data_IF_359907392475
#
_entry.id   IF_359907392475
#
_cell.length_a   1.000
_cell.length_b   1.000
_cell.length_c   1.000
_cell.angle_alpha   90.00
_cell.angle_beta   90.00
_cell.angle_gamma   90.00
#
_symmetry.space_group_name_H-M   'P 1'
#
loop_
_entity.id
_entity.type
_entity.pdbx_description
1 polymer ?
#
# COMPACT_ATOMS: atom_id res chain seq x y z
N UNK A 1 -13.39 -0.38 7.40
CA UNK A 1 -12.02 -0.34 7.15
C UNK A 1 -11.02 -1.23 7.69
N UNK A 2 -9.87 -2.12 7.50
CA UNK A 2 -9.23 -2.88 7.83
C UNK A 2 -9.12 -2.75 9.38
N UNK A 3 -9.21 -3.51 10.27
CA UNK A 3 -9.31 -4.00 11.61
C UNK A 3 -7.96 -3.47 12.69
N UNK A 4 -7.24 -2.40 11.65
CA UNK A 4 -5.56 -2.33 12.14
C UNK A 4 -5.13 -1.13 11.76
N UNK A 5 -5.12 -0.13 12.38
CA UNK A 5 -4.41 1.21 11.85
C UNK A 5 -2.79 1.13 11.74
N UNK A 6 -2.35 1.27 10.69
CA UNK A 6 -1.02 1.35 10.65
C UNK A 6 -0.46 1.28 12.11
N UNK A 7 1.36 0.65 12.16
CA UNK A 7 1.70 1.25 13.59
C UNK A 7 2.69 2.56 12.91
N UNK A 8 2.37 3.42 14.33
CA UNK A 8 3.06 4.56 13.99
C UNK A 8 4.84 4.39 14.18
N UNK A 9 5.13 2.94 14.11
CA UNK A 9 6.65 3.53 13.61
C UNK A 9 6.92 1.70 13.25
N UNK A 10 7.94 1.55 12.30
CA UNK A 10 8.52 0.54 11.93
C UNK A 10 10.11 0.75 11.87
N UNK A 11 10.56 -0.29 12.60
CA UNK A 11 12.08 -0.79 12.63
C UNK A 11 12.81 -0.66 11.76
N UNK A 12 11.99 -1.66 10.65
CA UNK A 12 12.60 -1.65 9.21
C UNK A 12 12.29 -0.47 8.73
N UNK A 13 12.76 -0.04 7.76
CA UNK A 13 12.72 1.14 6.87
C UNK A 13 11.92 0.62 5.64
N UNK A 14 11.85 -1.08 4.98
CA UNK A 14 11.48 -1.11 3.73
C UNK A 14 9.83 -1.55 4.26
N UNK A 15 9.62 -2.32 5.64
CA UNK A 15 8.19 -1.90 6.27
C UNK A 15 7.73 -0.38 6.36
N UNK A 16 8.76 0.75 6.77
CA UNK A 16 8.17 1.73 6.53
C UNK A 16 7.60 2.42 5.57
N UNK A 17 8.49 2.01 4.62
CA UNK A 17 8.15 2.50 3.00
C UNK A 17 7.16 2.17 2.62
N UNK A 18 6.93 0.04 2.53
CA UNK A 18 5.61 -0.33 1.54
C UNK A 18 4.57 0.27 2.33
N UNK A 19 4.56 0.49 4.05
CA UNK A 19 3.15 0.95 4.32
C UNK A 19 3.06 2.38 4.21
N UNK A 20 3.32 3.49 3.72
CA UNK A 20 3.70 4.14 3.61
C UNK A 20 2.98 4.87 2.17
N UNK A 21 3.20 3.77 1.19
CA UNK A 21 3.28 3.70 -0.06
C UNK A 21 1.99 3.11 -0.48
N UNK A 22 1.60 2.25 0.46
CA UNK A 22 0.26 1.56 0.81
C UNK A 22 -1.17 2.51 0.84
N UNK A 23 -0.61 3.34 1.75
CA UNK A 23 -1.24 4.62 2.32
C UNK A 23 -1.92 5.74 1.10
N UNK A 24 -0.90 6.02 0.75
CA UNK A 24 -0.60 6.90 -0.45
C UNK A 24 -1.33 6.32 -1.71
N UNK A 25 -1.90 5.09 -1.91
CA UNK A 25 -2.15 4.81 -3.30
C UNK A 25 -3.57 4.69 -2.24
N UNK A 26 -3.83 4.05 -0.92
CA UNK A 26 -5.23 3.94 -0.87
C UNK A 26 -5.62 5.44 -0.41
N UNK A 27 -5.02 6.55 -0.05
CA UNK A 27 -5.82 8.19 -0.42
C UNK A 27 -5.77 8.58 -1.65
N UNK A 28 -4.79 8.82 -2.83
CA UNK A 28 -4.97 8.93 -4.00
C UNK A 28 -3.89 8.76 -4.94
N UNK A 29 -4.06 6.76 -5.78
CA UNK A 29 -3.66 6.56 -6.65
C UNK A 29 -3.23 7.80 -7.72
N UNK A 30 -3.58 8.65 -7.55
CA UNK A 30 -3.05 9.78 -8.95
C UNK A 30 -1.38 10.77 -8.51
N UNK A 31 -1.44 10.58 -7.02
CA UNK A 31 0.11 11.45 -6.38
C UNK A 31 1.22 10.05 -6.63
N UNK A 32 0.84 9.40 -7.38
CA UNK A 32 2.46 8.43 -7.33
C UNK A 32 2.57 8.87 -8.44
N UNK A 33 3.67 9.72 -8.39
CA UNK A 33 4.86 10.25 -9.58
C UNK A 33 5.99 9.38 -9.26
N UNK A 34 6.76 9.49 -10.28
CA UNK A 34 8.05 9.48 -10.96
C UNK A 34 9.14 9.20 -9.72
N UNK A 35 9.12 10.24 -8.99
CA UNK A 35 10.01 10.65 -7.93
C UNK A 35 9.94 9.64 -6.51
N UNK A 36 7.70 9.37 -6.20
CA UNK A 36 7.95 8.28 -4.98
C UNK A 36 8.37 6.83 -5.48
N UNK A 37 8.32 6.38 -7.21
CA UNK A 37 8.99 5.19 -7.84
C UNK A 37 10.47 5.00 -7.69
N UNK A 38 10.39 6.35 -7.85
CA UNK A 38 12.49 6.32 -7.84
C UNK A 38 12.68 6.16 -6.68
N UNK A 39 12.53 6.86 -5.04
CA UNK A 39 12.36 6.19 -3.81
C UNK A 39 12.44 5.11 -3.66
N UNK A 40 11.24 4.40 -4.10
CA UNK A 40 10.76 3.17 -3.58
C UNK A 40 11.71 2.09 -4.18
N UNK A 41 12.66 2.18 -5.73
CA UNK A 41 14.11 1.89 -6.21
C UNK A 41 14.71 1.97 -5.70
N UNK A 42 15.15 2.54 -4.56
CA UNK A 42 16.29 2.69 -3.58
C UNK A 42 16.21 1.26 -2.65
N UNK A 43 15.38 0.83 -2.65
CA UNK A 43 15.27 -0.16 -1.11
C UNK A 43 14.65 -1.72 -1.98
N UNK A 44 13.90 -1.39 -3.03
CA UNK A 44 13.14 -2.59 -3.80
C UNK A 44 13.22 -3.06 -5.13
N UNK A 45 13.66 -3.94 -6.02
CA UNK A 45 13.64 -4.13 -6.72
C UNK A 45 12.53 -3.98 -7.74
N UNK A 46 12.52 -3.82 -9.16
CA UNK A 46 11.28 -3.71 -9.80
C UNK A 46 10.78 -4.88 -9.71
N UNK A 47 10.95 -5.81 -9.61
CA UNK A 47 9.96 -7.19 -9.36
C UNK A 47 9.56 -6.99 -8.25
N UNK A 48 9.99 -6.87 -6.95
CA UNK A 48 9.62 -6.66 -5.55
C UNK A 48 8.23 -5.59 -5.51
N UNK A 49 8.71 -4.66 -6.17
CA UNK A 49 7.92 -2.75 -6.43
C UNK A 49 6.58 -3.46 -7.51
N UNK A 50 6.69 -4.38 -7.98
CA UNK A 50 5.43 -4.84 -8.81
C UNK A 50 4.46 -5.69 -7.88
N UNK A 51 4.88 -6.73 -7.20
CA UNK A 51 4.23 -7.42 -6.22
C UNK A 51 3.44 -6.85 -5.12
N UNK A 52 4.56 -5.62 -4.94
CA UNK A 52 3.91 -4.81 -3.56
C UNK A 52 2.68 -3.91 -4.74
N UNK A 53 2.59 -3.77 -5.78
CA UNK A 53 1.29 -2.29 -6.08
C UNK A 53 0.72 -3.58 -6.78
N UNK A 54 0.69 -4.84 -7.17
CA UNK A 54 -0.12 -6.04 -6.86
C UNK A 54 -1.23 -6.64 -5.77
N UNK A 55 -0.24 -6.61 -4.85
CA UNK A 55 -0.77 -6.37 -3.27
C UNK A 55 -1.23 -5.51 -2.59
N UNK A 56 -1.12 -4.52 -2.65
CA UNK A 56 -1.89 -3.37 -2.40
C UNK A 56 -3.19 -3.19 -3.38
N UNK A 57 -3.04 -3.30 -4.59
CA UNK A 57 -4.37 -3.23 -5.42
C UNK A 57 -5.62 -4.57 -5.18
N UNK A 58 -4.73 -5.45 -5.02
CA UNK A 58 -5.92 -6.48 -4.04
C UNK A 58 -6.39 -6.48 -2.70
N UNK A 59 -5.86 -5.82 -2.09
CA UNK A 59 -6.14 -5.82 -0.49
C UNK A 59 -7.45 -4.54 -0.82
N UNK A 60 -7.23 -3.18 -1.60
CA UNK A 60 -7.90 -2.37 -1.79
C UNK A 60 -8.92 -3.07 -2.35
N UNK A 61 -9.11 -3.47 -3.61
CA UNK A 61 -10.43 -4.27 -4.28
C UNK A 61 -11.16 -5.28 -3.49
N UNK A 62 -10.29 -6.26 -2.80
CA UNK A 62 -10.99 -6.98 -1.80
C UNK A 62 -11.90 -6.04 -0.70
N UNK A 63 -11.22 -4.91 0.14
CA UNK A 63 -11.92 -4.08 0.90
C UNK A 63 -13.14 -3.43 0.11
N UNK A 64 -13.45 -2.91 -0.90
CA UNK A 64 -14.23 -2.65 -1.65
C UNK A 64 -15.04 -3.45 -1.99
N UNK A 65 -15.11 -4.81 -2.18
CA UNK A 65 -15.61 -5.92 -2.26
C UNK A 65 -16.47 -6.05 -1.09
N UNK A 66 -15.88 -6.51 -0.05
CA UNK A 66 -16.30 -6.35 1.41
C UNK A 66 -17.37 -5.16 1.44
N UNK A 67 -17.16 -4.27 1.63
CA UNK A 67 -17.88 -3.17 1.44
C UNK A 67 -19.29 -3.20 0.69
N UNK A 68 -19.40 -3.45 -0.78
CA UNK A 68 -19.96 -4.11 -1.63
C UNK A 68 -21.17 -4.79 -0.66
N UNK A 69 -20.31 -5.65 -0.08
CA UNK A 69 -21.58 -6.84 0.35
C UNK A 69 -22.31 -6.31 1.37
N UNK A 70 -21.60 -5.42 2.21
CA UNK A 70 -22.60 -4.95 3.23
C UNK A 70 -21.62 -5.86 4.38
N UNK A 71 -20.24 -6.23 4.07
CA UNK A 71 -19.74 -6.94 5.43
C UNK A 71 -19.10 -6.02 6.61
N UNK A 72 -19.23 -6.34 7.82
CA UNK A 72 -19.43 -5.61 9.03
C UNK A 72 -17.70 -6.19 8.80
N UNK A 73 -16.85 -5.72 9.30
CA UNK A 73 -15.65 -6.04 10.28
C UNK A 73 -15.83 -6.49 11.55
#
# INVERSE_FOLDING_TARGET
>A
MSKGEPKDTYEDVRESLAVNFALLVAEDPHEIDDQTINIMKEKFSDAELSELCAFVCFIIASQLFGKILGLEA
#
